data_IF_782996297915
#
_entry.id   IF_782996297915
#
_cell.length_a   1.000
_cell.length_b   1.000
_cell.length_c   1.000
_cell.angle_alpha   90.00
_cell.angle_beta   90.00
_cell.angle_gamma   90.00
#
_symmetry.space_group_name_H-M   'P 1'
#
loop_
_entity.id
_entity.type
_entity.pdbx_description
1 polymer ?
#
# COMPACT_ATOMS: atom_id res chain seq x y z
N UNK A 1 -32.01 -27.86 -22.74
CA UNK A 1 -32.61 -26.59 -22.19
C UNK A 1 -31.61 -26.29 -21.05
N UNK A 2 -31.23 -27.70 -19.76
CA UNK A 2 -30.37 -27.56 -18.44
C UNK A 2 -28.90 -26.96 -19.00
N UNK A 3 -28.60 -27.81 -20.03
CA UNK A 3 -26.96 -27.38 -20.23
C UNK A 3 -26.93 -25.93 -20.52
N UNK A 4 -27.63 -25.46 -21.16
CA UNK A 4 -27.31 -24.16 -21.63
C UNK A 4 -27.30 -23.40 -20.29
N UNK A 5 -27.80 -23.29 -19.17
CA UNK A 5 -27.95 -22.88 -18.15
C UNK A 5 -26.61 -22.95 -17.46
N UNK A 6 -25.95 -24.07 -17.46
CA UNK A 6 -24.93 -24.51 -16.51
C UNK A 6 -23.42 -23.50 -17.18
N UNK A 7 -23.60 -23.24 -19.20
CA UNK A 7 -22.60 -22.61 -19.38
C UNK A 7 -22.45 -21.08 -19.43
N UNK A 8 -23.94 -20.70 -18.74
CA UNK A 8 -23.63 -19.00 -18.67
C UNK A 8 -23.60 -18.64 -17.05
N UNK A 9 -23.77 -20.16 -16.41
CA UNK A 9 -23.04 -20.00 -14.82
C UNK A 9 -21.34 -20.13 -14.50
N UNK A 10 -21.11 -20.88 -15.80
CA UNK A 10 -19.52 -20.83 -15.30
C UNK A 10 -18.60 -19.81 -16.13
N UNK A 11 -19.42 -19.08 -17.31
CA UNK A 11 -18.60 -17.75 -17.64
C UNK A 11 -18.75 -16.36 -16.99
N UNK A 12 -19.43 -16.49 -15.60
CA UNK A 12 -19.61 -15.06 -14.86
C UNK A 12 -18.49 -15.45 -13.76
N UNK A 13 -17.76 -16.21 -13.69
CA UNK A 13 -16.61 -16.17 -12.92
C UNK A 13 -15.31 -15.28 -12.81
N UNK A 14 -14.96 -15.45 -14.44
CA UNK A 14 -14.48 -14.79 -14.65
C UNK A 14 -13.97 -13.59 -14.75
N UNK A 15 -14.59 -12.62 -13.58
CA UNK A 15 -14.95 -11.30 -14.03
C UNK A 15 -14.35 -10.49 -12.66
N UNK A 16 -13.80 -11.18 -11.76
CA UNK A 16 -13.32 -11.20 -10.49
C UNK A 16 -12.14 -10.66 -10.64
N UNK A 17 -12.06 -8.80 -10.39
CA UNK A 17 -10.55 -8.23 -10.30
C UNK A 17 -10.16 -8.86 -9.53
N UNK A 18 -9.08 -8.79 -10.26
CA UNK A 18 -7.51 -9.29 -9.36
C UNK A 18 -7.48 -8.35 -8.64
N UNK A 19 -6.99 -8.03 -7.61
CA UNK A 19 -7.50 -7.34 -6.29
C UNK A 19 -5.28 -7.01 -6.84
N UNK A 20 -5.53 -5.59 -7.26
CA UNK A 20 -4.14 -4.78 -7.62
C UNK A 20 -3.61 -4.81 -6.85
N UNK A 21 -1.96 -4.45 -6.05
CA UNK A 21 -1.43 -3.59 -5.59
C UNK A 21 -1.69 -2.36 -6.17
N UNK A 22 -1.51 -1.54 -5.24
CA UNK A 22 -1.75 0.17 -5.53
C UNK A 22 -0.56 0.76 -4.91
N UNK A 23 -0.94 1.81 -5.58
CA UNK A 23 0.35 2.72 -5.39
C UNK A 23 0.07 4.07 -5.24
N UNK A 24 0.62 5.18 -4.12
CA UNK A 24 0.59 7.20 -4.57
C UNK A 24 1.92 7.50 -4.33
N UNK A 25 1.83 8.71 -4.55
CA UNK A 25 3.29 9.17 -4.14
C UNK A 25 2.36 10.85 -2.76
N UNK A 26 3.66 11.00 -2.08
CA UNK A 26 3.37 11.72 -1.19
C UNK A 26 4.25 12.86 -1.36
N UNK A 27 4.33 13.86 -0.89
CA UNK A 27 5.46 15.17 -0.83
C UNK A 27 5.26 15.61 0.57
N UNK A 28 6.14 15.50 1.59
CA UNK A 28 5.86 15.98 2.55
C UNK A 28 7.06 16.96 3.07
N UNK A 29 7.31 18.00 4.07
CA UNK A 29 8.41 18.98 4.47
C UNK A 29 9.67 18.24 4.75
N UNK A 30 10.61 18.54 4.42
CA UNK A 30 11.86 17.80 5.24
C UNK A 30 12.65 16.51 4.33
N UNK A 31 11.66 15.76 2.89
CA UNK A 31 12.04 14.79 2.52
C UNK A 31 11.91 14.88 0.92
N UNK A 32 12.72 14.41 0.40
CA UNK A 32 12.18 13.75 -1.19
C UNK A 32 10.67 13.29 -1.31
N UNK A 33 10.12 13.18 -2.67
CA UNK A 33 9.28 12.70 -2.52
C UNK A 33 9.40 11.29 -2.14
N UNK A 34 8.12 10.36 -1.52
CA UNK A 34 8.13 9.32 -1.22
C UNK A 34 6.83 8.62 -2.03
N UNK A 35 7.25 7.32 -2.32
CA UNK A 35 6.09 6.40 -3.02
C UNK A 35 5.89 5.61 -1.82
N UNK A 36 4.44 5.18 -2.15
CA UNK A 36 3.96 4.35 -0.72
C UNK A 36 3.25 3.24 -1.51
N UNK A 37 3.35 2.33 -1.63
CA UNK A 37 2.94 1.15 -2.36
C UNK A 37 1.90 0.70 -1.14
N UNK A 38 0.97 -0.12 -1.46
CA UNK A 38 0.00 -1.17 -0.50
C UNK A 38 -0.05 -2.39 -1.14
N UNK A 39 0.47 -3.60 -1.16
CA UNK A 39 0.57 -4.69 -1.79
C UNK A 39 -1.12 -5.64 -0.83
N UNK A 40 -1.09 -6.57 -1.95
CA UNK A 40 -2.20 -7.67 -0.82
C UNK A 40 -2.15 -7.77 0.65
N UNK A 41 -2.70 -8.45 1.12
CA UNK A 41 -2.39 -9.25 2.53
C UNK A 41 -1.27 -8.00 3.37
N UNK A 42 -2.03 -6.76 3.41
CA UNK A 42 -1.77 -5.46 4.25
C UNK A 42 -0.51 -4.90 3.91
N UNK A 43 0.52 -5.66 3.43
CA UNK A 43 1.55 -5.34 3.26
C UNK A 43 1.66 -3.74 2.86
N UNK A 44 2.47 -2.45 3.53
CA UNK A 44 2.67 -1.42 2.85
C UNK A 44 4.40 -1.15 3.05
N UNK A 45 4.61 -0.36 1.38
CA UNK A 45 6.38 -0.01 1.05
C UNK A 45 6.25 1.38 1.56
N UNK A 46 7.41 2.20 1.63
CA UNK A 46 7.63 3.41 1.45
C UNK A 46 8.79 3.72 1.16
N UNK A 47 9.23 4.48 -0.27
CA UNK A 47 10.04 4.41 -0.86
C UNK A 47 10.61 6.03 -1.11
N UNK A 48 12.27 6.30 -1.09
CA UNK A 48 12.44 7.44 -1.67
C UNK A 48 14.05 7.38 -2.20
N UNK A 49 14.42 8.36 -2.94
CA UNK A 49 15.68 8.28 -3.30
C UNK A 49 16.79 8.74 -2.09
N UNK A 50 17.62 8.55 -2.41
CA UNK A 50 18.76 7.66 -3.31
C UNK A 50 18.04 6.09 -3.66
N UNK A 51 18.51 5.45 -1.91
CA UNK A 51 18.17 4.24 -1.69
C UNK A 51 17.59 3.77 -0.31
N UNK A 52 16.27 4.30 -0.49
CA UNK A 52 15.39 4.01 1.36
C UNK A 52 14.27 3.48 0.90
N UNK A 53 13.78 2.38 1.57
CA UNK A 53 12.97 1.72 1.64
C UNK A 53 12.73 1.21 2.54
N UNK A 54 11.48 1.24 3.08
CA UNK A 54 10.51 1.10 4.60
C UNK A 54 9.31 0.26 4.10
N UNK A 55 9.34 -0.83 5.45
CA UNK A 55 7.74 -1.76 5.41
C UNK A 55 7.03 -1.27 6.85
N UNK A 56 5.80 -1.77 6.36
CA UNK A 56 4.64 -1.67 7.42
C UNK A 56 4.10 -2.81 7.29
N UNK A 57 3.55 -3.64 8.15
CA UNK A 57 2.65 -4.67 8.45
C UNK A 57 1.08 -4.23 8.63
N UNK A 58 0.31 -3.84 7.72
CA UNK A 58 -0.92 -3.92 8.02
C UNK A 58 -1.11 -2.34 8.44
N UNK A 59 -2.56 -1.55 8.22
CA UNK A 59 -2.87 -0.47 9.04
C UNK A 59 -3.88 -0.34 9.83
N UNK A 60 -3.33 -0.09 11.12
CA UNK A 60 -4.55 0.51 12.16
C UNK A 60 -5.64 1.34 11.91
N UNK A 61 -7.01 1.02 12.06
CA UNK A 61 -7.61 1.56 11.92
C UNK A 61 -8.45 2.20 12.93
N UNK A 62 -8.51 3.84 13.02
CA UNK A 62 -8.86 4.05 14.30
C UNK A 62 -9.60 5.53 14.29
N UNK A 63 -10.47 6.19 15.05
CA UNK A 63 -10.96 7.44 15.33
C UNK A 63 -10.13 7.95 15.97
N UNK A 64 -10.10 9.39 16.23
CA UNK A 64 -8.83 10.24 16.84
C UNK A 64 -10.34 11.14 17.93
N UNK A 65 -9.84 11.67 18.53
CA UNK A 65 -10.84 12.48 19.76
C UNK A 65 -11.46 13.74 19.38
N UNK A 66 -11.56 13.74 17.41
CA UNK A 66 -12.87 14.32 17.10
C UNK A 66 -13.62 13.82 15.96
N UNK A 67 -13.63 12.30 15.85
CA UNK A 67 -14.53 11.77 15.38
C UNK A 67 -14.36 11.31 13.82
N UNK A 68 -12.75 11.72 13.36
CA UNK A 68 -12.24 11.66 11.74
C UNK A 68 -12.03 9.91 12.33
N UNK A 69 -12.12 9.42 10.97
CA UNK A 69 -11.60 8.24 10.67
C UNK A 69 -10.66 8.23 10.08
N UNK A 70 -9.26 7.57 10.96
CA UNK A 70 -8.11 7.72 10.31
C UNK A 70 -7.56 6.36 10.00
N UNK A 71 -6.71 6.28 8.90
CA UNK A 71 -5.71 4.77 8.61
C UNK A 71 -4.68 5.23 8.88
N UNK A 72 -3.80 4.58 9.86
CA UNK A 72 -2.48 4.88 10.34
C UNK A 72 -1.58 3.58 10.32
N UNK A 73 -0.42 4.11 9.23
CA UNK A 73 0.67 3.08 8.58
C UNK A 73 1.73 3.17 9.34
N UNK A 74 2.17 2.41 10.45
CA UNK A 74 3.30 2.24 10.82
C UNK A 74 4.73 1.55 10.45
N UNK A 75 5.60 2.46 9.66
CA UNK A 75 6.81 1.90 9.58
C UNK A 75 8.00 1.30 9.91
N UNK A 76 8.90 -0.03 9.97
CA UNK A 76 10.16 -0.15 10.76
C UNK A 76 10.30 0.59 11.22
N UNK A 77 11.12 1.75 10.28
CA UNK A 77 12.06 2.79 11.33
C UNK A 77 11.06 3.61 11.82
N UNK A 78 9.92 3.42 12.43
CA UNK A 78 8.98 4.62 13.35
C UNK A 78 8.37 5.69 12.66
N UNK A 79 9.09 5.91 11.20
CA UNK A 79 7.79 6.96 10.73
C UNK A 79 6.62 6.27 10.09
N UNK A 80 5.36 7.39 10.43
CA UNK A 80 4.15 7.21 10.32
C UNK A 80 3.37 8.01 9.53
N UNK A 81 2.44 6.91 8.96
CA UNK A 81 1.83 8.26 7.37
C UNK A 81 0.22 7.45 8.06
N UNK A 82 -0.68 8.90 8.28
CA UNK A 82 -1.74 9.16 8.56
C UNK A 82 -2.76 9.34 7.60
N UNK A 83 -3.76 8.72 7.21
CA UNK A 83 -4.82 9.13 6.06
C UNK A 83 -5.84 9.29 7.13
N UNK A 84 -6.49 10.30 7.25
CA UNK A 84 -8.36 10.51 7.06
C UNK A 84 -8.82 10.04 6.26
N UNK A 85 -10.09 9.10 6.39
CA UNK A 85 -10.63 7.65 5.36
C UNK A 85 -11.59 8.80 4.86
N UNK A 86 -12.12 9.99 5.32
CA UNK A 86 -13.43 10.29 4.72
C UNK A 86 -13.42 11.50 3.76
N UNK A 87 -11.67 12.31 3.69
CA UNK A 87 -11.35 13.35 2.93
C UNK A 87 -10.21 13.15 2.31
N UNK A 88 -9.66 11.83 2.83
CA UNK A 88 -8.30 11.73 1.82
C UNK A 88 -6.93 12.56 2.34
N UNK A 89 -6.84 13.27 3.41
CA UNK A 89 -6.13 13.85 3.79
C UNK A 89 -4.83 13.19 4.50
N UNK A 90 -3.33 13.49 3.70
CA UNK A 90 -3.25 12.97 4.27
C UNK A 90 -1.38 13.62 5.16
N UNK A 91 -1.04 13.11 6.43
CA UNK A 91 0.00 13.46 7.32
C UNK A 91 0.98 12.41 7.53
N UNK A 92 2.16 13.09 7.67
CA UNK A 92 3.57 12.24 8.03
C UNK A 92 4.36 12.60 9.54
N UNK A 93 4.46 11.49 10.04
CA UNK A 93 5.25 11.61 11.08
C UNK A 93 6.48 11.09 11.17
N UNK A 94 7.59 11.95 11.07
CA UNK A 94 9.03 11.12 11.14
C UNK A 94 8.79 10.40 12.52
N UNK A 95 10.07 9.52 12.33
CA UNK A 95 10.69 8.33 13.47
C UNK A 95 11.52 9.83 14.46
N UNK A 96 11.32 9.44 15.48
CA UNK A 96 11.55 10.11 17.10
C UNK A 96 10.80 11.68 16.62
N UNK A 97 9.78 11.50 16.78
CA UNK A 97 9.17 12.94 16.31
C UNK A 97 7.84 12.87 16.91
N UNK A 98 7.27 13.89 17.05
CA UNK A 98 5.80 13.56 17.58
C UNK A 98 4.88 15.07 16.59
N UNK A 99 5.77 15.31 15.46
CA UNK A 99 5.05 16.61 14.54
C UNK A 99 4.50 15.98 13.84
N UNK A 100 3.14 16.26 13.46
CA UNK A 100 2.47 15.92 12.52
C UNK A 100 2.40 16.68 11.34
N UNK A 101 2.97 15.87 10.18
CA UNK A 101 3.40 17.12 8.80
C UNK A 101 2.26 16.97 7.69
N UNK A 102 1.56 17.88 7.20
CA UNK A 102 0.44 17.83 6.18
C UNK A 102 1.57 17.15 4.86
N UNK A 103 1.12 16.40 4.11
CA UNK A 103 1.64 16.26 2.81
C UNK A 103 0.83 16.24 1.92
N UNK A 104 1.14 16.80 0.84
CA UNK A 104 0.05 16.66 -0.29
C UNK A 104 0.19 15.25 -1.34
N UNK A 105 -0.36 15.05 -1.58
CA UNK A 105 -0.88 13.11 -2.04
C UNK A 105 -1.12 13.38 -3.19
N UNK A 106 -0.41 12.71 -4.60
CA UNK A 106 -1.51 12.28 -5.85
C UNK A 106 -2.73 11.35 -5.42
N UNK A 107 -3.47 11.29 -6.53
CA UNK A 107 -4.39 9.84 -6.55
C UNK A 107 -3.97 8.62 -7.03
N UNK A 108 -4.24 7.25 -6.02
CA UNK A 108 -3.94 6.30 -6.17
C UNK A 108 -3.89 5.89 -7.46
N UNK A 109 -2.69 4.88 -7.82
CA UNK A 109 -3.06 4.16 -9.12
C UNK A 109 -2.71 2.60 -8.74
N UNK A 110 -2.93 1.71 -9.38
CA UNK A 110 -3.02 0.27 -10.01
C UNK A 110 -1.17 0.21 -9.97
N UNK A 111 -0.68 -0.75 -9.54
CA UNK A 111 0.48 -0.99 -9.36
C UNK A 111 0.79 -1.72 -10.56
N UNK A 112 1.41 -1.74 -11.78
CA UNK A 112 1.57 -2.66 -12.92
C UNK A 112 2.09 -4.06 -12.04
N UNK A 113 1.43 -5.13 -12.64
CA UNK A 113 1.84 -6.43 -11.71
C UNK A 113 3.17 -6.88 -12.74
N UNK A 114 4.16 -6.38 -11.97
CA UNK A 114 5.50 -7.45 -12.15
C UNK A 114 5.57 -9.04 -12.12
N UNK A 115 5.37 -9.15 -13.22
CA UNK A 115 5.99 -10.82 -13.10
C UNK A 115 7.12 -11.25 -12.93
N UNK A 116 7.19 -11.37 -11.41
CA UNK A 116 8.54 -11.89 -10.72
C UNK A 116 8.84 -13.05 -11.51
N UNK A 117 9.98 -14.04 -11.65
CA UNK A 117 10.81 -15.30 -11.68
C UNK A 117 10.83 -15.11 -10.35
N UNK A 118 10.31 -16.88 -10.37
CA UNK A 118 10.38 -18.03 -9.39
C UNK A 118 11.67 -17.25 -8.87
N UNK A 119 12.10 -17.43 -7.69
CA UNK A 119 13.87 -17.85 -7.00
C UNK A 119 13.21 -19.37 -7.10
N UNK A 120 14.82 -19.92 -7.90
CA UNK A 120 15.41 -20.94 -8.02
C UNK A 120 16.61 -21.16 -6.92
N UNK A 121 16.31 -21.83 -5.86
CA UNK A 121 17.39 -21.75 -4.94
C UNK A 121 18.42 -23.36 -4.85
N UNK A 122 18.03 -23.97 -6.30
CA UNK A 122 18.72 -24.80 -6.66
C UNK A 122 19.80 -24.86 -7.19
N UNK A 123 20.36 -23.35 -7.85
CA UNK A 123 21.53 -23.06 -8.15
C UNK A 123 22.39 -22.75 -7.01
N UNK A 124 22.75 -22.49 -5.57
CA UNK A 124 23.09 -22.45 -4.91
C UNK A 124 24.48 -23.41 -4.76
N UNK A 125 25.52 -23.11 -5.03
CA UNK A 125 26.72 -23.89 -4.79
C UNK A 125 26.44 -24.00 -3.51
N UNK A 126 27.31 -25.38 -2.70
CA UNK A 126 27.25 -26.30 -1.63
C UNK A 126 28.43 -25.66 -1.39
N UNK A 127 28.91 -24.47 -0.21
CA UNK A 127 29.79 -24.01 0.45
C UNK A 127 30.66 -24.78 1.06
#
# INVERSE_FOLDING_TARGET
>A
MKAIAIAVGLAACHIMPAWSDTEFQITCPGRATMTVSRAEYGLSTLMWPTRHFQIAAGQQRTSIKGGDKVAITRFRNGDQLLVNKDNGDTFFVYANSDKLLPCNRTEKRDTEILSLERYDDSQRPNS
#
